data_IF_477180716992
#
_entry.id   IF_477180716992
#
_cell.length_a   1.000
_cell.length_b   1.000
_cell.length_c   1.000
_cell.angle_alpha   90.00
_cell.angle_beta   90.00
_cell.angle_gamma   90.00
#
_symmetry.space_group_name_H-M   'P 1'
#
loop_
_entity.id
_entity.type
_entity.pdbx_description
1 polymer ?
#
# COMPACT_ATOMS: atom_id res chain seq x y z
N UNK A 1 30.30 -11.80 12.69
CA UNK A 1 29.08 -10.98 12.07
C UNK A 1 29.83 -9.56 11.72
N UNK A 2 29.87 -10.20 10.49
CA UNK A 2 30.35 -8.89 9.22
C UNK A 2 29.50 -8.03 8.73
N UNK A 3 29.71 -6.74 8.55
CA UNK A 3 28.67 -5.63 8.03
C UNK A 3 27.96 -6.36 7.26
N UNK A 4 28.03 -6.97 6.27
CA UNK A 4 27.14 -7.94 5.23
C UNK A 4 26.29 -8.60 5.94
N UNK A 5 26.45 -9.27 6.88
CA UNK A 5 25.56 -10.00 7.74
C UNK A 5 24.20 -9.50 7.90
N UNK A 6 24.90 -8.44 8.98
CA UNK A 6 23.55 -7.19 9.07
C UNK A 6 22.75 -6.59 8.10
N UNK A 7 23.05 -6.60 6.82
CA UNK A 7 21.89 -6.08 6.18
C UNK A 7 21.83 -7.34 5.25
N UNK A 8 22.22 -8.18 5.63
CA UNK A 8 21.03 -9.83 5.24
C UNK A 8 20.11 -9.72 6.06
N UNK A 9 19.87 -9.24 7.57
CA UNK A 9 18.88 -9.72 8.30
C UNK A 9 18.29 -8.37 8.43
N UNK A 10 18.41 -7.36 7.92
CA UNK A 10 17.92 -6.54 8.11
C UNK A 10 17.12 -6.36 6.76
N UNK A 11 17.44 -6.82 5.07
CA UNK A 11 16.95 -6.94 4.31
C UNK A 11 15.67 -8.34 4.98
N UNK A 12 16.08 -9.45 5.48
CA UNK A 12 15.19 -10.63 5.24
C UNK A 12 13.61 -10.33 6.55
N UNK A 13 14.29 -9.45 8.00
CA UNK A 13 13.31 -9.20 8.47
C UNK A 13 11.83 -7.80 8.02
N UNK A 14 12.43 -7.39 6.78
CA UNK A 14 11.45 -6.11 6.16
C UNK A 14 10.67 -6.51 4.93
N UNK A 15 11.39 -8.09 4.03
CA UNK A 15 10.68 -8.78 3.15
C UNK A 15 9.18 -9.37 3.77
N UNK A 16 8.98 -9.56 4.45
CA UNK A 16 7.36 -10.59 4.69
C UNK A 16 6.54 -9.15 4.72
N UNK A 17 6.78 -8.02 4.98
CA UNK A 17 5.89 -6.53 5.13
C UNK A 17 5.66 -6.31 3.46
N UNK A 18 6.43 -6.40 2.73
CA UNK A 18 6.53 -5.60 1.06
C UNK A 18 5.58 -6.94 0.96
N UNK A 19 5.83 -8.41 0.97
CA UNK A 19 4.90 -9.16 0.03
C UNK A 19 3.79 -8.94 0.39
N UNK A 20 3.39 -9.28 1.85
CA UNK A 20 1.90 -8.98 2.70
C UNK A 20 1.08 -7.94 2.19
N UNK A 21 1.65 -6.50 2.33
CA UNK A 21 1.02 -5.47 1.65
C UNK A 21 0.91 -4.98 0.33
N UNK A 22 1.70 -6.20 -0.84
CA UNK A 22 1.58 -5.79 -2.11
C UNK A 22 0.55 -6.79 -2.26
N UNK A 23 -0.03 -8.03 -1.87
CA UNK A 23 -1.01 -9.28 -2.05
C UNK A 23 -2.65 -8.18 -1.45
N UNK A 24 -2.61 -7.60 -0.77
CA UNK A 24 -3.46 -7.04 0.18
C UNK A 24 -4.98 -6.19 -0.89
N UNK A 25 -3.87 -5.07 -1.51
CA UNK A 25 -4.69 -4.72 -2.02
C UNK A 25 -5.35 -5.14 -3.01
N UNK A 26 -4.65 -6.21 -4.09
CA UNK A 26 -5.03 -6.82 -5.28
C UNK A 26 -5.98 -7.73 -5.85
N UNK A 27 -5.30 -9.01 -4.45
CA UNK A 27 -5.93 -9.97 -3.58
C UNK A 27 -7.52 -10.23 -2.64
N UNK A 28 -7.74 -8.39 -2.24
CA UNK A 28 -8.77 -8.60 -1.33
C UNK A 28 -9.91 -8.19 -2.45
N UNK A 29 -11.39 -9.00 -2.27
CA UNK A 29 -12.50 -8.43 -2.96
C UNK A 29 -13.23 -7.57 -2.08
N UNK A 30 -12.88 -7.45 -1.10
CA UNK A 30 -13.31 -6.38 -0.01
C UNK A 30 -12.86 -5.10 -0.38
N UNK A 31 -11.72 -4.67 -0.59
CA UNK A 31 -11.20 -3.74 -1.05
C UNK A 31 -11.42 -2.69 -2.59
N UNK A 32 -12.10 -3.36 -3.26
CA UNK A 32 -12.34 -3.13 -4.75
C UNK A 32 -13.21 -1.77 -4.36
N UNK A 33 -13.62 -1.74 -3.68
CA UNK A 33 -14.71 -0.66 -4.08
C UNK A 33 -13.81 0.89 -3.30
N UNK A 34 -12.80 0.99 -2.01
CA UNK A 34 -11.97 2.20 -2.20
C UNK A 34 -10.60 2.17 -2.64
N UNK A 35 -10.51 1.18 -3.49
CA UNK A 35 -9.70 1.09 -4.77
C UNK A 35 -10.17 1.69 -5.81
N UNK A 36 -11.32 1.24 -6.40
CA UNK A 36 -12.10 2.19 -7.85
C UNK A 36 -12.19 3.93 -7.09
N UNK A 37 -11.93 3.68 -5.98
CA UNK A 37 -12.79 5.41 -5.55
C UNK A 37 -11.22 6.08 -5.53
N UNK A 38 -10.06 5.94 -4.93
CA UNK A 38 -8.23 6.05 -5.13
C UNK A 38 -8.39 6.32 -6.69
N UNK A 39 -8.58 5.26 -7.96
CA UNK A 39 -7.99 5.21 -9.18
C UNK A 39 -9.22 6.22 -10.01
N UNK A 40 -10.39 6.33 -9.35
CA UNK A 40 -11.37 7.56 -9.69
C UNK A 40 -10.32 9.03 -9.16
N UNK A 41 -9.85 8.93 -8.11
CA UNK A 41 -9.27 10.21 -7.88
C UNK A 41 -7.80 10.51 -8.37
N UNK A 42 -7.32 9.37 -8.92
CA UNK A 42 -5.86 9.43 -9.59
C UNK A 42 -6.41 10.22 -10.88
N UNK A 43 -7.02 9.73 -11.41
CA UNK A 43 -7.24 9.70 -12.65
C UNK A 43 -7.95 11.87 -13.05
N UNK A 44 -8.90 11.82 -11.90
CA UNK A 44 -8.98 13.81 -11.94
C UNK A 44 -7.75 14.64 -11.50
N UNK A 45 -6.73 14.20 -10.63
CA UNK A 45 -5.94 14.69 -10.71
C UNK A 45 -5.18 15.01 -11.52
N UNK A 46 -4.77 13.57 -12.18
CA UNK A 46 -3.83 13.66 -13.51
C UNK A 46 -4.32 14.44 -14.77
N UNK A 47 -5.49 14.83 -14.42
CA UNK A 47 -6.33 15.66 -15.30
C UNK A 47 -5.98 17.07 -14.98
N UNK A 48 -6.16 17.34 -13.99
CA UNK A 48 -5.74 18.64 -13.32
C UNK A 48 -4.23 19.42 -13.66
N UNK A 49 -3.49 18.49 -13.41
CA UNK A 49 -2.15 18.41 -13.59
C UNK A 49 -2.33 18.73 -14.63
N UNK A 50 -2.63 18.68 -16.35
CA UNK A 50 -2.54 19.01 -17.31
C UNK A 50 -3.05 20.19 -18.04
N UNK A 51 -3.59 20.68 -16.96
CA UNK A 51 -4.27 22.19 -16.71
C UNK A 51 -3.74 23.18 -16.01
N UNK A 52 -2.73 22.66 -15.18
CA UNK A 52 -1.70 23.50 -14.22
C UNK A 52 -2.17 22.87 -13.11
N UNK A 53 -2.13 23.13 -11.50
CA UNK A 53 -2.33 22.86 -10.45
C UNK A 53 -3.52 21.91 -10.26
N UNK A 54 -3.25 20.88 -9.73
CA UNK A 54 -4.11 20.64 -8.86
C UNK A 54 -4.73 20.91 -8.07
N UNK A 55 -6.25 20.91 -7.79
CA UNK A 55 -6.82 21.88 -6.84
C UNK A 55 -6.99 21.13 -5.60
N UNK A 56 -7.26 19.63 -5.60
CA UNK A 56 -7.61 18.56 -4.93
C UNK A 56 -6.39 17.51 -4.85
N UNK A 57 -6.39 16.46 -3.70
CA UNK A 57 -5.41 15.39 -3.26
C UNK A 57 -6.11 14.48 -3.41
N UNK A 58 -5.66 13.11 -3.41
CA UNK A 58 -5.99 11.65 -3.07
C UNK A 58 -5.87 11.21 -1.73
N UNK A 59 -5.41 12.00 -0.47
CA UNK A 59 -4.81 11.49 0.62
C UNK A 59 -6.13 10.81 1.26
N UNK A 60 -7.57 10.97 1.20
CA UNK A 60 -8.68 10.96 1.99
C UNK A 60 -9.15 8.89 1.33
N UNK A 61 -9.02 9.07 -0.03
CA UNK A 61 -9.27 7.93 -0.83
C UNK A 61 -7.87 6.70 -0.74
N UNK A 62 -7.08 7.27 -0.47
CA UNK A 62 -5.72 6.07 -0.57
C UNK A 62 -5.74 6.18 1.28
N UNK A 63 -6.37 6.71 2.19
CA UNK A 63 -6.48 5.99 3.27
C UNK A 63 -7.69 5.02 3.92
N UNK A 64 -8.41 5.55 3.08
CA UNK A 64 -9.83 4.38 2.79
C UNK A 64 -9.16 3.07 2.37
N UNK A 65 -7.87 3.31 1.26
CA UNK A 65 -7.60 1.88 0.37
C UNK A 65 -6.39 1.15 1.41
N UNK A 66 -5.92 2.28 1.86
CA UNK A 66 -4.59 1.71 2.94
C UNK A 66 -5.30 0.73 4.06
N UNK A 67 -6.32 1.60 4.76
CA UNK A 67 -7.49 1.29 5.90
C UNK A 67 -7.68 -0.52 5.50
N UNK A 68 -8.46 -0.67 4.24
CA UNK A 68 -8.73 -1.77 3.89
C UNK A 68 -7.60 -2.43 3.69
N UNK A 69 -6.23 -2.32 2.74
CA UNK A 69 -5.33 -3.36 3.02
C UNK A 69 -4.75 -3.44 4.18
N UNK A 70 -4.64 -2.83 4.92
CA UNK A 70 -3.89 -3.45 6.18
C UNK A 70 -4.87 -4.23 7.18
N UNK A 71 -6.38 -4.18 7.24
CA UNK A 71 -6.51 -5.00 7.93
C UNK A 71 -6.72 -6.25 7.22
N UNK A 72 -6.44 -6.41 5.89
CA UNK A 72 -5.84 -7.31 5.20
C UNK A 72 -4.81 -8.30 5.66
N UNK A 73 -3.90 -7.20 5.38
CA UNK A 73 -2.26 -7.95 5.55
C UNK A 73 -1.69 -8.34 6.78
N UNK A 74 -2.38 -6.97 8.02
CA UNK A 74 -2.01 -7.22 9.17
C UNK A 74 -2.11 -9.04 9.73
N UNK A 75 -3.27 -9.53 9.75
CA UNK A 75 -3.23 -11.00 10.61
C UNK A 75 -2.57 -11.86 9.85
N UNK A 76 -2.24 -11.55 8.66
CA UNK A 76 -0.86 -12.27 7.71
C UNK A 76 0.32 -12.19 7.80
N UNK A 77 0.71 -10.97 8.28
CA UNK A 77 2.15 -10.53 8.34
C UNK A 77 2.33 -10.91 10.12
N UNK A 78 1.55 -10.85 10.86
CA UNK A 78 1.76 -11.42 12.43
C UNK A 78 2.28 -12.93 12.46
N UNK A 79 1.61 -13.68 11.32
CA UNK A 79 1.76 -15.60 11.01
C UNK A 79 3.09 -15.91 10.92
N UNK A 80 3.80 -14.96 10.04
CA UNK A 80 4.90 -14.92 9.58
C UNK A 80 6.07 -14.45 10.43
N UNK A 81 5.98 -13.33 11.51
CA UNK A 81 6.62 -12.67 12.16
C UNK A 81 6.63 -13.66 13.58
N UNK A 82 7.89 -14.06 13.63
CA UNK A 82 8.08 -15.02 15.09
C UNK A 82 8.54 -14.26 15.93
#
# INVERSE_FOLDING_TARGET
MGIWDTFSDLVEAVTPWSVVEAEAPAAAPQCAGPKHHFDDCVERVQQQEGEGEAKEDCVEEFFHLAHCATACAAPKLWSKLR
#
